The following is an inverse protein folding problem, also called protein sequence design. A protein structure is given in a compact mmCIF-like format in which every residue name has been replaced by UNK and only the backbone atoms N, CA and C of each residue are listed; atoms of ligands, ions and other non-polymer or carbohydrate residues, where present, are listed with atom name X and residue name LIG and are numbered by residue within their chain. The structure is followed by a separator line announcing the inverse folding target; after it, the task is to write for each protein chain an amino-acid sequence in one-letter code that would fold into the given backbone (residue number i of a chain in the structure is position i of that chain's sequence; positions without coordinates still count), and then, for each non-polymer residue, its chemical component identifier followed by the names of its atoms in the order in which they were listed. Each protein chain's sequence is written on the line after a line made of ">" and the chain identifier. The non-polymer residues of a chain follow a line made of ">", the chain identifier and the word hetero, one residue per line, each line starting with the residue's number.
data_IF_846361903469
#
_entry.id   IF_846361903469
#
_cell.length_a   1.000
_cell.length_b   1.000
_cell.length_c   1.000
_cell.angle_alpha   90.00
_cell.angle_beta   90.00
_cell.angle_gamma   90.00
#
_symmetry.space_group_name_H-M   'P 1'
#
loop_
_entity.id
_entity.type
_entity.pdbx_description
1 polymer ?
#
# COMPACT_ATOMS: atom_id res chain seq x y z
N UNK A 1 15.55 3.57 43.86
CA UNK A 1 14.07 3.79 42.87
C UNK A 1 14.38 4.01 41.48
N UNK A 2 14.50 5.42 41.65
CA UNK A 2 14.67 6.03 40.50
C UNK A 2 15.55 5.63 39.18
N UNK A 3 16.59 5.61 39.90
CA UNK A 3 17.64 5.27 38.94
C UNK A 3 17.31 3.48 38.22
N UNK A 4 16.73 2.96 38.71
CA UNK A 4 16.08 1.20 38.16
C UNK A 4 14.90 1.86 37.03
N UNK A 5 14.19 2.85 36.76
CA UNK A 5 13.55 2.72 35.96
C UNK A 5 14.03 3.69 34.70
N UNK A 6 14.63 4.86 35.02
CA UNK A 6 16.29 5.34 33.99
C UNK A 6 17.19 4.41 33.23
N UNK A 7 17.36 3.63 34.07
CA UNK A 7 18.16 1.95 33.06
C UNK A 7 17.18 1.55 32.41
N UNK A 8 16.60 1.34 32.99
CA UNK A 8 15.04 0.20 31.99
C UNK A 8 14.63 0.91 30.68
N UNK A 9 14.17 2.74 31.02
CA UNK A 9 14.02 3.22 29.87
C UNK A 9 15.52 3.27 29.20
N UNK A 10 16.38 3.38 29.56
CA UNK A 10 18.14 3.68 28.28
C UNK A 10 18.72 2.04 28.09
N UNK A 11 18.07 1.14 28.23
CA UNK A 11 18.01 -0.31 27.70
C UNK A 11 17.02 -0.77 26.45
N UNK A 12 15.66 0.30 26.63
CA UNK A 12 15.30 0.26 25.41
C UNK A 12 14.93 0.89 24.05
N UNK A 13 16.08 2.16 24.82
CA UNK A 13 16.88 2.84 24.13
C UNK A 13 18.12 1.94 22.75
N UNK A 14 18.43 0.61 23.35
CA UNK A 14 19.83 0.31 22.69
C UNK A 14 19.61 -0.52 21.76
N UNK A 15 18.18 -0.71 21.49
CA UNK A 15 17.86 -1.74 20.09
C UNK A 15 16.36 -0.93 19.25
N UNK A 16 16.37 -0.42 19.34
CA UNK A 16 14.78 0.14 18.75
C UNK A 16 15.05 1.01 17.51
N UNK A 17 15.35 0.45 16.51
CA UNK A 17 14.87 1.25 15.31
C UNK A 17 13.07 2.04 15.41
N UNK A 18 12.88 3.13 15.31
CA UNK A 18 11.45 3.79 16.12
C UNK A 18 10.40 2.80 14.91
N UNK A 19 9.21 1.79 16.45
CA UNK A 19 8.73 1.14 15.96
C UNK A 19 8.16 2.01 15.26
N UNK A 20 7.77 0.89 14.08
CA UNK A 20 6.50 1.28 12.59
C UNK A 20 5.37 0.74 13.21
N UNK A 21 4.40 1.40 12.96
CA UNK A 21 2.75 1.04 13.17
C UNK A 21 2.34 1.24 11.74
N UNK A 22 1.18 0.50 11.78
CA UNK A 22 0.38 0.27 10.56
C UNK A 22 -1.57 0.91 10.97
N UNK A 23 -1.69 1.89 10.23
CA UNK A 23 -3.09 1.94 10.42
C UNK A 23 -4.00 0.51 10.11
N UNK A 24 -5.22 0.10 10.18
CA UNK A 24 -5.94 -0.35 9.74
C UNK A 24 -6.65 0.17 8.41
N UNK A 25 -7.32 -0.30 7.26
CA UNK A 25 -7.77 0.06 5.81
C UNK A 25 -8.87 0.96 6.35
N UNK A 26 -8.83 2.71 5.93
CA UNK A 26 -9.90 3.14 5.83
C UNK A 26 -10.51 3.66 4.30
N UNK A 27 -11.40 3.86 4.49
CA UNK A 27 -11.71 4.93 2.75
C UNK A 27 -13.37 4.36 2.73
N UNK A 28 -13.72 4.98 1.42
CA UNK A 28 -14.61 5.00 0.73
C UNK A 28 -15.22 3.74 -0.08
N UNK A 29 -16.28 3.83 -0.75
CA UNK A 29 -17.24 2.23 -1.45
C UNK A 29 -15.97 1.63 -2.27
N UNK A 30 -15.11 2.17 -2.70
CA UNK A 30 -14.03 1.42 -3.38
C UNK A 30 -12.34 1.14 -3.14
N UNK A 31 -11.97 2.65 -2.70
CA UNK A 31 -10.62 2.51 -2.36
C UNK A 31 -10.02 2.96 -1.15
N UNK A 32 -9.10 1.35 -0.74
CA UNK A 32 -9.19 1.61 1.02
C UNK A 32 -7.47 2.37 0.73
N UNK A 33 -7.22 2.96 2.15
CA UNK A 33 -5.77 3.41 2.61
C UNK A 33 -5.64 2.81 3.56
N UNK A 34 -3.75 2.85 3.89
CA UNK A 34 -3.26 2.19 4.93
C UNK A 34 -2.12 3.05 4.84
N UNK A 35 -1.32 3.41 6.12
CA UNK A 35 -0.55 4.44 6.57
C UNK A 35 0.42 3.86 7.84
N UNK A 36 1.58 4.37 7.55
CA UNK A 36 2.42 3.47 8.32
C UNK A 36 2.88 4.74 8.83
N UNK A 37 3.18 4.68 10.70
CA UNK A 37 3.74 6.02 11.26
C UNK A 37 4.86 5.47 12.10
N UNK A 38 5.66 6.42 12.20
CA UNK A 38 6.64 6.23 13.31
C UNK A 38 7.72 7.51 13.39
N UNK A 39 9.22 7.00 13.54
CA UNK A 39 10.16 8.02 13.85
C UNK A 39 9.87 8.37 14.94
N UNK A 40 11.11 9.40 15.60
CA UNK A 40 11.20 10.40 16.42
C UNK A 40 9.80 10.78 17.06
N UNK A 41 8.57 11.35 16.04
CA UNK A 41 7.95 12.02 16.68
C UNK A 41 6.57 11.35 15.99
N UNK A 42 6.77 10.48 15.24
CA UNK A 42 5.38 9.60 15.47
C UNK A 42 4.71 10.23 14.38
N UNK A 43 5.87 10.72 13.09
CA UNK A 43 4.88 11.22 12.03
C UNK A 43 4.63 9.64 10.71
N UNK A 44 3.71 10.46 9.75
CA UNK A 44 3.67 9.67 8.68
C UNK A 44 4.72 9.09 7.61
N UNK A 45 5.14 7.68 7.82
CA UNK A 45 6.35 7.26 6.97
C UNK A 45 5.72 7.27 5.65
N UNK A 46 4.79 6.57 5.47
CA UNK A 46 4.57 6.38 4.01
C UNK A 46 3.03 6.07 3.85
N UNK A 47 2.12 5.77 2.52
CA UNK A 47 0.70 5.33 2.46
C UNK A 47 0.70 4.33 1.45
N UNK A 48 -0.73 3.39 1.45
CA UNK A 48 -0.57 2.66 0.13
C UNK A 48 -2.17 3.18 -0.16
N UNK A 49 -2.57 3.60 -1.28
CA UNK A 49 -4.01 3.31 -1.82
C UNK A 49 -4.45 1.97 -2.65
N UNK A 50 -4.84 1.57 -2.13
CA UNK A 50 -5.69 0.26 -2.79
C UNK A 50 -6.81 0.16 -3.01
N UNK A 51 -7.66 -0.86 -4.14
CA UNK A 51 -8.85 -1.35 -4.74
C UNK A 51 -8.82 -2.70 -5.10
N UNK A 52 -9.63 -3.82 -4.05
CA UNK A 52 -9.70 -4.72 -4.42
C UNK A 52 -10.46 -5.17 -5.70
N UNK A 53 -10.09 -5.96 -7.02
CA UNK A 53 -10.92 -6.20 -7.78
C UNK A 53 -10.92 -7.94 -8.37
N UNK A 54 -12.72 -8.42 -7.26
CA UNK A 54 -12.83 -9.79 -6.63
C UNK A 54 -12.22 -10.43 -8.26
N UNK A 55 -13.17 -10.27 -9.76
CA UNK A 55 -13.37 -10.72 -10.64
C UNK A 55 -12.05 -11.73 -10.92
N UNK A 56 -11.03 -10.91 -10.89
CA UNK A 56 -9.45 -11.44 -11.36
C UNK A 56 -8.58 -12.14 -9.76
N UNK A 57 -9.42 -11.78 -8.62
CA UNK A 57 -8.77 -11.72 -7.87
C UNK A 57 -7.21 -10.68 -7.57
N UNK A 58 -7.41 -9.75 -8.10
CA UNK A 58 -6.24 -8.91 -7.97
C UNK A 58 -6.47 -7.62 -7.00
N UNK A 59 -5.62 -6.94 -6.65
CA UNK A 59 -5.21 -5.90 -5.58
C UNK A 59 -4.84 -4.53 -6.43
N UNK A 60 -5.74 -3.76 -7.30
CA UNK A 60 -5.29 -2.20 -7.90
C UNK A 60 -4.46 -2.24 -6.50
N UNK A 61 -3.19 -1.37 -6.59
CA UNK A 61 -2.26 -0.23 -6.42
C UNK A 61 -2.72 0.93 -7.03
N UNK A 62 -3.05 1.89 -6.20
CA UNK A 62 -3.59 3.24 -6.85
C UNK A 62 -2.15 4.24 -6.70
N UNK A 63 -2.04 4.66 -5.22
CA UNK A 63 -1.01 5.16 -4.80
C UNK A 63 0.28 4.25 -4.12
N UNK A 64 1.13 4.42 -3.83
CA UNK A 64 2.28 4.19 -2.96
C UNK A 64 3.07 5.23 -2.32
N UNK A 65 3.04 5.76 -1.86
CA UNK A 65 4.44 7.11 -1.52
C UNK A 65 5.27 6.55 0.59
N UNK A 66 6.23 6.31 0.05
CA UNK A 66 7.20 6.52 1.44
C UNK A 66 8.31 7.60 1.54
N UNK A 67 7.93 8.25 2.63
CA UNK A 67 8.84 9.49 2.62
C UNK A 67 10.47 9.08 2.63
N UNK A 68 11.49 9.93 1.88
CA UNK A 68 12.80 9.53 0.80
C UNK A 68 13.25 8.87 1.86
N UNK A 69 13.26 9.59 3.10
CA UNK A 69 14.39 8.99 4.56
C UNK A 69 14.28 7.45 5.49
N UNK A 70 12.70 6.85 4.84
CA UNK A 70 12.58 5.07 4.80
C UNK A 70 12.02 4.38 3.58
N UNK A 71 12.82 4.86 2.61
CA UNK A 71 12.62 4.03 1.46
C UNK A 71 13.52 2.83 1.46
N UNK A 72 14.32 2.69 2.55
CA UNK A 72 15.37 1.32 2.62
C UNK A 72 15.23 0.61 3.79
N UNK A 73 14.01 1.17 4.72
CA UNK A 73 13.32 0.41 5.56
C UNK A 73 12.08 -0.51 5.09
N UNK A 74 11.92 -1.12 4.04
CA UNK A 74 10.90 -1.92 3.76
C UNK A 74 9.01 -1.39 4.08
N UNK A 75 9.25 -0.47 4.25
CA UNK A 75 7.72 0.38 4.73
C UNK A 75 6.85 -0.32 3.62
N UNK A 76 7.48 0.41 2.16
CA UNK A 76 6.71 -0.14 1.10
C UNK A 76 5.98 -1.18 0.88
N UNK A 77 7.26 -2.72 1.07
CA UNK A 77 7.07 -4.10 1.31
C UNK A 77 5.68 -4.70 2.36
N UNK A 78 5.85 -3.98 3.61
CA UNK A 78 5.03 -3.86 4.53
C UNK A 78 3.64 -3.78 4.26
N UNK A 79 3.92 -2.04 3.60
CA UNK A 79 2.53 -1.54 3.08
C UNK A 79 1.69 -2.66 2.07
N UNK A 80 2.54 -3.47 1.21
CA UNK A 80 1.70 -3.80 -0.17
C UNK A 80 1.51 -5.50 0.57
N UNK A 81 1.93 -5.80 1.60
CA UNK A 81 1.54 -7.03 2.29
C UNK A 81 0.45 -7.11 3.09
N UNK A 82 0.20 -5.74 3.75
CA UNK A 82 -0.76 -5.66 4.51
C UNK A 82 -1.84 -5.53 3.55
N UNK A 83 -1.61 -4.20 2.01
CA UNK A 83 -2.97 -4.31 1.44
C UNK A 83 -3.75 -6.00 0.70
N UNK A 84 -2.42 -6.44 0.40
CA UNK A 84 -3.01 -8.23 0.81
C UNK A 84 -3.87 -8.58 1.11
N UNK A 85 -3.09 -8.76 2.62
CA UNK A 85 -4.16 -9.45 3.82
C UNK A 85 -5.67 -8.62 3.68
N UNK A 86 -5.36 -7.19 3.73
CA UNK A 86 -6.93 -6.73 4.10
C UNK A 86 -7.48 -6.95 2.74
N UNK A 87 -7.17 -6.93 1.67
CA UNK A 87 -8.63 -7.18 0.30
C UNK A 87 -8.37 -8.83 0.02
N UNK A 88 -7.96 -9.55 0.88
CA UNK A 88 -7.97 -10.65 0.44
C UNK A 88 -7.38 -11.24 -0.80
N UNK A 89 -7.05 -10.36 -1.80
CA UNK A 89 -6.47 -10.78 -2.76
C UNK A 89 -5.31 -11.18 -2.72
N UNK A 90 -4.75 -12.12 -4.20
CA UNK A 90 -3.31 -12.62 -4.47
C UNK A 90 -2.47 -11.95 -5.09
N UNK A 91 -2.77 -11.03 -5.86
CA UNK A 91 -2.02 -10.57 -6.78
C UNK A 91 -2.41 -9.08 -6.94
N UNK A 92 -1.08 -8.15 -6.27
CA UNK A 92 -0.81 -6.75 -6.82
C UNK A 92 -0.54 -6.37 -8.03
N UNK A 93 -1.49 -5.44 -8.56
CA UNK A 93 -1.30 -5.04 -10.13
C UNK A 93 -1.12 -3.39 -9.92
N UNK A 94 0.25 -2.23 -9.94
CA UNK A 94 0.42 -1.36 -9.90
C UNK A 94 -0.11 -0.57 -11.20
N UNK A 95 -1.35 0.60 -10.76
CA UNK A 95 -2.15 1.30 -11.96
C UNK A 95 -1.25 2.45 -11.66
N UNK A 96 -1.42 3.22 -12.98
CA UNK A 96 -0.48 4.77 -13.20
C UNK A 96 0.64 4.67 -12.35
N UNK A 97 1.72 3.47 -13.32
CA UNK A 97 3.07 3.80 -12.51
C UNK A 97 3.98 4.52 -13.72
N UNK A 98 4.61 5.50 -12.44
CA UNK A 98 5.08 7.17 -12.61
C UNK A 98 6.81 6.64 -13.26
N UNK A 99 7.30 6.89 -13.96
CA UNK A 99 8.47 6.51 -14.66
C UNK A 99 9.83 6.35 -13.44
N UNK A 100 9.57 7.07 -12.19
CA UNK A 100 10.47 6.45 -11.41
C UNK A 100 10.49 5.55 -10.40
N UNK A 101 9.15 5.20 -10.54
CA UNK A 101 9.14 3.89 -9.98
C UNK A 101 8.78 2.59 -10.47
N UNK A 102 8.94 2.71 -11.73
CA UNK A 102 9.23 1.33 -12.85
C UNK A 102 10.41 0.34 -12.25
N UNK A 103 11.40 1.01 -12.09
CA UNK A 103 12.70 -0.11 -11.65
C UNK A 103 12.24 -0.86 -10.28
N UNK A 104 11.53 -0.46 -9.19
CA UNK A 104 10.83 -0.85 -8.19
C UNK A 104 9.98 -1.94 -8.20
N UNK A 105 8.84 -1.72 -8.84
CA UNK A 105 7.63 -2.70 -9.15
C UNK A 105 8.59 -3.63 -10.34
N UNK A 106 8.94 -3.85 -11.40
CA UNK A 106 9.84 -4.46 -11.77
C UNK A 106 10.84 -5.31 -11.14
N UNK A 107 11.08 -4.87 -10.32
CA UNK A 107 11.99 -6.02 -9.31
C UNK A 107 10.65 -6.78 -8.53
N UNK A 108 10.17 -5.96 -8.16
CA UNK A 108 9.03 -6.50 -7.19
C UNK A 108 8.43 -7.89 -7.85
N UNK A 109 8.02 -7.83 -8.75
CA UNK A 109 7.29 -8.37 -10.12
C UNK A 109 8.61 -10.21 -10.50
N UNK A 110 9.75 -9.63 -10.62
CA UNK A 110 10.70 -10.69 -10.98
C UNK A 110 11.40 -11.46 -9.78
N UNK A 111 11.45 -10.98 -8.36
CA UNK A 111 11.75 -11.12 -6.96
C UNK A 111 11.33 -12.31 -6.36
N UNK A 112 9.87 -12.19 -6.54
CA UNK A 112 8.95 -13.95 -6.16
C UNK A 112 8.36 -13.09 -4.69
N UNK A 113 9.28 -12.38 -4.22
CA UNK A 113 8.28 -12.15 -2.57
C UNK A 113 6.70 -11.78 -2.62
N UNK A 114 6.71 -11.02 -3.45
CA UNK A 114 5.13 -10.66 -3.30
C UNK A 114 4.28 -10.72 -4.96
N UNK A 115 3.27 -11.30 -5.18
CA UNK A 115 2.88 -11.86 -6.69
C UNK A 115 2.32 -10.41 -6.85
N UNK A 116 3.09 -9.97 -8.13
CA UNK A 116 2.66 -8.78 -8.86
C UNK A 116 3.08 -8.59 -10.54
N UNK A 117 2.23 -8.50 -10.60
CA UNK A 117 1.68 -8.15 -12.16
C UNK A 117 2.05 -6.90 -12.90
N UNK A 118 2.72 -6.62 -13.53
CA UNK A 118 2.79 -5.53 -14.65
C UNK A 118 1.75 -5.53 -15.59
N UNK A 119 0.77 -4.57 -15.52
CA UNK A 119 -0.45 -4.04 -16.64
C UNK A 119 -1.34 -5.10 -16.35
N UNK A 120 -2.17 -4.71 -16.87
CA UNK A 120 -4.19 -5.16 -16.92
C UNK A 120 -4.19 -5.92 -17.81
N UNK A 121 -4.94 -7.20 -17.36
CA UNK A 121 -5.17 -7.79 -18.33
C UNK A 121 -6.54 -7.63 -19.22
N UNK A 122 -6.83 -8.16 -20.54
CA UNK A 122 -8.22 -7.66 -21.26
C UNK A 122 -9.30 -7.74 -20.55
N UNK A 123 -9.62 -8.82 -19.67
CA UNK A 123 -10.93 -8.16 -18.27
C UNK A 123 -11.07 -7.48 -17.87
N UNK A 124 -9.85 -7.02 -17.06
CA UNK A 124 -9.29 -5.48 -16.12
C UNK A 124 -9.64 -4.52 -16.89
N UNK A 125 -9.23 -4.83 -18.32
CA UNK A 125 -9.62 -3.50 -18.71
C UNK A 125 -10.63 -3.21 -19.35
N UNK A 126 -11.63 -4.14 -19.66
CA UNK A 126 -12.98 -4.45 -20.37
C UNK A 126 -13.52 -3.73 -19.33
N UNK A 127 -13.64 -4.30 -18.02
CA UNK A 127 -14.54 -4.08 -16.88
C UNK A 127 -14.04 -2.52 -16.34
N UNK A 128 -12.97 -1.97 -16.83
CA UNK A 128 -12.64 -0.64 -16.48
C UNK A 128 -13.52 0.21 -17.26
N UNK A 129 -13.14 -0.14 -18.63
CA UNK A 129 -13.63 0.89 -20.06
C UNK A 129 -15.46 0.43 -19.45
N UNK A 130 -16.16 -0.87 -19.43
CA UNK A 130 -17.55 -0.73 -18.62
C UNK A 130 -17.91 0.30 -17.80
N UNK A 131 -16.95 0.46 -16.68
CA UNK A 131 -17.73 0.93 -15.52
C UNK A 131 -17.46 2.66 -15.50
N UNK A 132 -16.46 3.17 -16.91
CA UNK A 132 -16.35 4.56 -17.32
C UNK A 132 -17.52 5.07 -18.53
N UNK A 133 -18.23 3.72 -19.14
CA UNK A 133 -19.45 4.41 -19.97
C UNK A 133 -20.28 5.17 -19.15
N UNK A 134 -20.32 6.79 -19.89
CA UNK A 134 -20.96 7.60 -19.36
C UNK A 134 -22.79 6.71 -19.10
N UNK A 135 -23.14 7.01 -17.69
CA UNK A 135 -24.62 6.63 -17.77
C UNK A 135 -25.48 7.24 -18.29
N UNK A 136 -25.50 7.32 -19.90
CA UNK A 136 -27.05 7.98 -20.13
C UNK A 136 -28.20 8.01 -19.04
N UNK A 137 -28.07 9.40 -18.94
CA UNK A 137 -28.79 9.92 -18.17
C UNK A 137 -30.31 10.15 -18.97
N UNK A 138 -31.10 8.95 -19.03
CA UNK A 138 -33.17 9.18 -19.25
C UNK A 138 -33.33 10.59 -18.71
N UNK A 139 -33.37 11.57 -19.37
CA UNK A 139 -33.66 13.00 -19.45
C UNK A 139 -35.06 12.17 -19.49
N UNK A 140 -36.14 12.22 -18.69
CA UNK A 140 -37.24 11.89 -18.92
C UNK A 140 -38.09 13.45 -18.94
N UNK A 141 -38.70 12.92 -20.84
CA UNK A 141 -39.69 14.12 -20.97
C UNK A 141 -40.78 14.22 -20.72
#
# INVERSE_FOLDING_TARGET
>A
MLGEIIRRMSLLRRHHGAAVSYSEPFGGDAVFVITAFGGMYGGELGRISFQPFKPTDSCFVTDLIVSPEYRRQGIAINLLKRALLHSGCTMLVPVDIVEDAIRFWSHLAIKGDLSVRLGLTQSEMWAIQYALRPVDRQENA
#
